data_IF_147201136734
#
_entry.id   IF_147201136734
#
_cell.length_a   1.000
_cell.length_b   1.000
_cell.length_c   1.000
_cell.angle_alpha   90.00
_cell.angle_beta   90.00
_cell.angle_gamma   90.00
#
_symmetry.space_group_name_H-M   'P 1'
#
loop_
_entity.id
_entity.type
_entity.pdbx_description
1 polymer ?
#
# COMPACT_ATOMS: atom_id res chain seq x y z
N UNK A 1 -29.36 54.29 -33.69
CA UNK A 1 -30.29 53.98 -32.50
C UNK A 1 -30.41 52.82 -32.15
N UNK A 2 -29.43 52.27 -30.98
CA UNK A 2 -29.25 50.70 -30.75
C UNK A 2 -30.51 50.35 -30.34
N UNK A 3 -30.85 49.18 -30.71
CA UNK A 3 -31.99 48.07 -30.33
C UNK A 3 -31.51 46.98 -30.75
N UNK A 4 -30.81 46.16 -29.81
CA UNK A 4 -30.50 44.71 -29.43
C UNK A 4 -29.64 44.59 -28.52
N UNK A 5 -30.27 44.72 -27.36
CA UNK A 5 -29.41 43.80 -25.77
C UNK A 5 -30.75 43.68 -25.39
N UNK A 6 -30.34 42.48 -24.47
CA UNK A 6 -31.13 42.07 -23.70
C UNK A 6 -31.74 40.58 -24.12
N UNK A 7 -31.46 39.34 -24.09
CA UNK A 7 -32.59 38.08 -23.96
C UNK A 7 -31.34 36.76 -24.46
N UNK A 8 -30.27 37.22 -23.69
CA UNK A 8 -29.24 36.07 -23.62
C UNK A 8 -28.00 36.10 -22.32
N UNK A 9 -28.72 36.05 -21.11
CA UNK A 9 -28.25 36.03 -20.05
C UNK A 9 -28.74 35.15 -18.54
N UNK A 10 -29.67 34.92 -18.97
CA UNK A 10 -30.41 33.96 -17.75
C UNK A 10 -30.61 32.39 -17.93
N UNK A 11 -29.28 31.97 -18.74
CA UNK A 11 -29.70 30.19 -19.04
C UNK A 11 -28.41 29.79 -18.68
N UNK A 12 -26.87 30.46 -17.92
CA UNK A 12 -25.81 29.74 -18.08
C UNK A 12 -24.78 29.51 -16.16
N UNK A 13 -26.27 30.51 -15.51
CA UNK A 13 -25.56 29.92 -14.02
C UNK A 13 -26.20 28.33 -13.48
N UNK A 14 -26.89 27.82 -13.91
CA UNK A 14 -27.38 26.54 -13.39
C UNK A 14 -26.46 25.60 -13.74
N UNK A 15 -24.92 24.99 -14.02
CA UNK A 15 -24.87 23.85 -14.69
C UNK A 15 -23.67 23.77 -13.63
N UNK A 16 -23.42 23.91 -12.78
CA UNK A 16 -21.93 23.78 -11.72
C UNK A 16 -22.19 23.22 -10.51
N UNK A 17 -23.27 23.14 -10.06
CA UNK A 17 -24.17 22.68 -8.75
C UNK A 17 -24.50 20.98 -8.56
N UNK A 18 -24.14 20.42 -9.89
CA UNK A 18 -25.29 19.00 -10.05
C UNK A 18 -24.12 17.67 -9.71
N UNK A 19 -23.01 17.90 -9.87
CA UNK A 19 -22.17 16.37 -10.18
C UNK A 19 -22.25 15.47 -8.84
N UNK A 20 -22.91 16.05 -8.01
CA UNK A 20 -23.48 15.01 -6.83
C UNK A 20 -24.44 14.70 -6.81
N UNK A 21 -25.30 13.92 -7.32
CA UNK A 21 -26.79 13.40 -7.18
C UNK A 21 -27.53 12.88 -5.60
N UNK A 22 -26.58 12.83 -4.82
CA UNK A 22 -26.66 12.17 -3.47
C UNK A 22 -25.99 12.67 -2.01
N UNK A 23 -25.39 13.92 -2.60
CA UNK A 23 -24.76 15.02 -1.50
C UNK A 23 -23.00 14.50 -1.48
N UNK A 24 -22.59 14.74 -0.36
CA UNK A 24 -21.04 15.11 -0.67
C UNK A 24 -21.06 14.56 0.71
N UNK A 25 -19.51 13.84 0.63
CA UNK A 25 -18.77 13.37 1.48
C UNK A 25 -17.48 13.56 1.73
N UNK A 26 -16.59 14.45 3.05
CA UNK A 26 -15.19 14.34 2.85
C UNK A 26 -14.29 12.84 3.17
N UNK A 27 -13.57 12.96 2.37
CA UNK A 27 -12.53 11.92 2.34
C UNK A 27 -11.19 12.59 2.71
N UNK A 28 -10.70 12.31 4.02
CA UNK A 28 -9.01 12.19 4.36
C UNK A 28 -8.34 11.44 3.40
N UNK A 29 -7.49 12.41 2.87
CA UNK A 29 -6.21 11.89 2.53
C UNK A 29 -4.86 12.52 3.18
N UNK A 30 -3.86 11.24 3.12
CA UNK A 30 -2.35 12.18 3.55
C UNK A 30 -1.95 12.36 2.72
N UNK A 31 -1.23 13.90 2.50
CA UNK A 31 -0.19 14.50 1.81
C UNK A 31 1.45 14.44 2.34
N UNK A 32 2.05 14.51 2.22
CA UNK A 32 3.73 14.77 2.92
C UNK A 32 4.12 16.40 2.10
N UNK A 33 4.20 16.99 2.76
CA UNK A 33 4.71 18.28 2.35
C UNK A 33 5.96 18.46 3.13
N UNK A 34 6.26 19.90 3.06
CA UNK A 34 7.72 20.68 4.25
C UNK A 34 8.02 22.34 4.01
N UNK A 35 7.90 22.79 5.11
CA UNK A 35 7.67 24.44 5.25
C UNK A 35 8.96 25.14 4.38
N UNK A 36 9.93 24.39 4.43
CA UNK A 36 11.58 24.61 4.17
C UNK A 36 11.90 24.28 2.41
N UNK A 37 11.25 23.01 2.04
CA UNK A 37 11.38 22.57 0.82
C UNK A 37 10.51 22.76 -0.23
N UNK A 38 10.93 23.28 -1.64
CA UNK A 38 9.88 23.44 -2.49
C UNK A 38 9.38 22.21 -3.23
N UNK A 39 7.71 22.49 -3.32
CA UNK A 39 7.08 21.69 -4.11
C UNK A 39 7.73 19.91 -5.02
N UNK A 40 8.46 20.49 -6.41
CA UNK A 40 9.67 19.72 -6.68
C UNK A 40 10.39 18.87 -6.25
N UNK A 41 10.85 19.18 -4.92
CA UNK A 41 11.59 18.63 -4.25
C UNK A 41 11.29 17.75 -3.14
N UNK A 42 9.95 18.25 -2.49
CA UNK A 42 9.05 17.24 -1.77
C UNK A 42 8.84 16.36 -2.75
N UNK A 43 8.65 16.55 -4.07
CA UNK A 43 8.40 15.08 -5.26
C UNK A 43 8.94 14.68 -5.37
N UNK A 44 10.33 15.07 -5.77
CA UNK A 44 11.92 14.30 -5.97
C UNK A 44 12.49 12.94 -4.84
N UNK A 45 11.91 14.13 -3.41
CA UNK A 45 12.64 13.19 -2.27
C UNK A 45 11.52 11.90 -2.05
N UNK A 46 9.94 11.76 -2.43
CA UNK A 46 8.51 11.26 -2.28
C UNK A 46 8.86 10.03 -3.92
N UNK A 47 9.66 10.25 -4.91
CA UNK A 47 9.67 9.59 -5.88
C UNK A 47 11.01 8.65 -4.94
N UNK A 48 12.04 9.17 -4.97
CA UNK A 48 13.36 8.19 -4.27
C UNK A 48 13.01 7.42 -3.29
N UNK A 49 12.34 7.93 -2.08
CA UNK A 49 11.75 7.12 -0.98
C UNK A 49 11.20 5.81 -1.50
N UNK A 50 10.14 6.34 -2.55
CA UNK A 50 9.27 5.08 -2.78
C UNK A 50 10.02 3.95 -3.73
N UNK A 51 11.05 4.02 -4.54
CA UNK A 51 12.15 4.05 -5.46
C UNK A 51 12.50 2.87 -4.24
N UNK A 52 13.43 3.48 -3.50
CA UNK A 52 14.24 2.68 -2.53
C UNK A 52 13.22 1.73 -1.34
N UNK A 53 11.87 1.80 -1.42
CA UNK A 53 11.17 0.92 -0.65
C UNK A 53 10.92 0.12 -1.21
N UNK A 54 10.86 0.22 -2.74
CA UNK A 54 10.36 -0.73 -3.41
C UNK A 54 11.36 -1.85 -3.84
N UNK A 55 12.47 -0.97 -3.92
CA UNK A 55 13.54 -2.07 -4.25
C UNK A 55 14.07 -2.86 -2.99
N UNK A 56 14.62 -2.04 -1.57
CA UNK A 56 14.48 -3.70 -0.32
C UNK A 56 12.79 -4.28 -0.10
N UNK A 57 12.03 -4.31 -0.88
CA UNK A 57 10.82 -5.17 -0.96
C UNK A 57 10.91 -6.06 -2.17
N UNK A 58 11.45 -5.74 -3.21
CA UNK A 58 11.70 -6.89 -4.24
C UNK A 58 13.02 -7.60 -3.66
N UNK A 59 14.04 -7.14 -2.88
CA UNK A 59 15.23 -7.73 -2.73
C UNK A 59 14.66 -8.93 -1.62
N UNK A 60 13.72 -8.14 -0.58
CA UNK A 60 13.73 -9.11 0.56
C UNK A 60 12.67 -10.17 0.01
N UNK A 61 11.78 -10.00 -1.02
CA UNK A 61 11.10 -11.07 -1.61
C UNK A 61 11.92 -12.22 -2.55
N UNK A 62 12.76 -11.48 -2.89
CA UNK A 62 13.45 -12.54 -3.85
C UNK A 62 14.25 -13.46 -2.73
N UNK A 63 15.01 -12.81 -2.20
CA UNK A 63 15.74 -13.63 -0.81
C UNK A 63 14.86 -15.10 0.01
N UNK A 64 13.69 -14.06 0.28
CA UNK A 64 12.72 -15.21 0.70
C UNK A 64 12.12 -16.24 -0.49
N UNK A 65 11.91 -16.16 -1.30
CA UNK A 65 11.29 -17.05 -2.77
C UNK A 65 12.61 -18.24 -2.89
N UNK A 66 14.10 -17.23 -2.60
CA UNK A 66 15.09 -18.23 -2.94
C UNK A 66 15.09 -18.98 -1.95
N UNK A 67 14.75 -18.76 -0.35
CA UNK A 67 14.86 -19.77 0.42
C UNK A 67 13.73 -20.89 0.59
N UNK A 68 12.64 -20.13 0.13
CA UNK A 68 11.17 -21.58 0.25
C UNK A 68 11.45 -22.31 -0.31
N UNK A 69 12.39 -21.89 -2.30
CA UNK A 69 12.55 -23.02 -3.75
C UNK A 69 13.52 -23.94 -2.79
N UNK A 70 14.63 -23.35 -2.06
CA UNK A 70 15.24 -24.55 -1.46
C UNK A 70 15.01 -25.19 -0.08
N UNK A 71 14.19 -24.97 0.52
CA UNK A 71 13.58 -25.50 1.95
C UNK A 71 12.65 -26.28 1.36
N UNK A 72 11.84 -26.53 0.16
CA UNK A 72 10.87 -27.12 -0.33
C UNK A 72 11.27 -27.88 -1.16
N UNK A 73 12.00 -28.03 -1.53
CA UNK A 73 13.17 -29.11 -2.24
C UNK A 73 13.62 -30.05 -1.24
N UNK A 74 13.27 -29.78 -0.09
CA UNK A 74 13.99 -30.96 1.02
C UNK A 74 12.73 -31.99 1.77
N UNK A 75 13.09 -32.96 1.77
CA UNK A 75 12.05 -34.01 2.36
C UNK A 75 11.12 -33.45 3.70
N UNK A 76 11.78 -33.03 4.74
CA UNK A 76 11.09 -32.54 5.97
C UNK A 76 11.28 -31.03 5.51
N UNK A 77 10.37 -30.12 5.27
CA UNK A 77 10.96 -28.27 5.11
C UNK A 77 10.68 -27.91 5.85
N UNK A 78 11.81 -26.98 6.60
CA UNK A 78 11.72 -26.35 7.47
C UNK A 78 12.01 -26.35 8.87
N UNK A 79 11.84 -28.14 9.06
CA UNK A 79 12.08 -28.89 10.23
C UNK A 79 13.26 -28.49 11.12
N UNK A 80 14.39 -27.35 10.62
CA UNK A 80 15.34 -27.01 11.27
C UNK A 80 14.98 -25.47 12.03
N UNK A 81 14.28 -24.75 11.67
CA UNK A 81 13.80 -23.42 11.87
C UNK A 81 12.77 -23.29 12.92
N UNK A 82 13.83 -22.12 14.05
CA UNK A 82 12.82 -21.85 15.22
C UNK A 82 12.34 -20.66 14.89
N UNK A 83 10.96 -20.93 14.66
CA UNK A 83 9.76 -19.45 14.55
C UNK A 83 10.23 -19.02 15.84
N UNK A 84 10.36 -17.38 15.58
CA UNK A 84 9.87 -16.67 16.68
C UNK A 84 9.05 -15.88 16.78
N UNK A 85 8.20 -15.24 17.87
CA UNK A 85 7.42 -14.14 17.83
C UNK A 85 7.91 -12.43 17.63
N UNK A 86 8.00 -12.05 16.63
CA UNK A 86 8.56 -10.82 16.27
C UNK A 86 8.58 -9.84 17.54
N UNK A 87 7.34 -10.19 18.16
CA UNK A 87 7.36 -8.71 18.90
C UNK A 87 8.12 -9.45 20.47
N UNK A 88 7.84 -10.42 21.05
CA UNK A 88 8.49 -11.32 21.80
C UNK A 88 9.76 -11.35 22.47
N UNK A 89 10.37 -11.66 20.95
CA UNK A 89 11.23 -12.86 20.41
C UNK A 89 11.68 -13.76 20.92
N UNK A 90 10.64 -14.85 21.35
CA UNK A 90 10.59 -15.86 22.44
C UNK A 90 10.30 -16.75 21.16
N UNK A 91 10.76 -18.28 21.07
CA UNK A 91 9.83 -19.42 19.97
C UNK A 91 8.45 -19.30 20.30
N UNK A 92 7.69 -19.71 19.14
CA UNK A 92 6.35 -19.95 18.80
C UNK A 92 6.52 -21.31 19.23
N UNK A 93 5.28 -21.68 19.98
CA UNK A 93 5.36 -23.39 20.21
C UNK A 93 4.18 -23.60 20.22
N UNK A 94 3.47 -25.06 20.32
CA UNK A 94 2.08 -25.60 20.40
C UNK A 94 0.94 -25.20 18.73
N UNK A 95 -0.11 -25.12 19.24
CA UNK A 95 -0.92 -24.78 17.86
C UNK A 95 -0.41 -22.88 16.88
N UNK A 96 -0.23 -22.19 18.01
CA UNK A 96 0.79 -21.18 16.63
C UNK A 96 2.15 -21.65 16.16
N UNK A 97 2.58 -22.34 16.38
CA UNK A 97 3.68 -22.85 15.80
C UNK A 97 3.04 -23.83 14.53
N UNK A 98 2.04 -24.44 15.12
CA UNK A 98 1.38 -25.60 13.72
C UNK A 98 1.11 -24.52 12.42
N UNK A 99 0.12 -23.58 13.22
CA UNK A 99 0.08 -22.18 11.86
C UNK A 99 0.96 -21.75 11.23
N UNK A 100 1.67 -21.48 11.40
CA UNK A 100 3.24 -20.95 11.08
C UNK A 100 3.37 -21.86 9.94
N UNK A 101 4.03 -23.51 10.29
CA UNK A 101 4.52 -24.51 9.60
C UNK A 101 2.95 -24.47 8.22
N UNK A 102 2.40 -24.75 8.92
CA UNK A 102 0.72 -25.06 7.40
C UNK A 102 1.09 -23.70 6.61
N UNK A 103 1.54 -22.29 6.62
CA UNK A 103 1.15 -21.25 6.50
C UNK A 103 3.02 -21.66 5.26
N UNK A 104 3.47 -22.44 5.84
CA UNK A 104 5.17 -22.40 4.98
C UNK A 104 4.67 -23.45 3.89
N UNK A 105 3.77 -24.51 4.84
CA UNK A 105 3.75 -25.72 3.41
C UNK A 105 2.97 -25.28 2.66
N UNK A 106 2.09 -24.26 2.35
CA UNK A 106 1.50 -23.64 1.34
C UNK A 106 1.74 -22.86 0.78
N UNK A 107 2.72 -22.10 1.06
CA UNK A 107 3.85 -21.39 0.17
C UNK A 107 4.59 -22.69 -0.95
N UNK A 108 5.43 -23.72 -0.15
CA UNK A 108 5.96 -24.60 -0.79
C UNK A 108 4.90 -24.98 -1.89
N UNK A 109 3.59 -25.52 -1.90
CA UNK A 109 2.64 -25.83 -2.82
C UNK A 109 2.67 -25.01 -3.75
N UNK A 110 2.58 -23.57 -3.51
CA UNK A 110 2.26 -22.14 -4.57
C UNK A 110 3.72 -22.20 -5.49
N UNK A 111 5.08 -22.18 -4.95
CA UNK A 111 5.99 -22.54 -5.32
C UNK A 111 6.29 -23.14 -6.42
N UNK A 112 5.76 -24.70 -6.49
CA UNK A 112 5.76 -25.60 -7.23
C UNK A 112 4.65 -25.40 -8.11
N UNK A 113 3.87 -24.95 -7.64
CA UNK A 113 2.69 -25.07 -8.68
C UNK A 113 2.69 -23.50 -9.54
N UNK A 114 3.60 -22.55 -9.35
CA UNK A 114 3.63 -21.06 -10.09
C UNK A 114 5.14 -20.84 -10.03
N UNK A 115 6.06 -21.13 -10.57
CA UNK A 115 7.52 -21.35 -10.80
C UNK A 115 8.28 -19.65 -10.38
N UNK A 116 7.07 -19.01 -10.59
CA UNK A 116 7.34 -17.01 -10.79
C UNK A 116 5.60 -16.61 -9.67
N UNK A 117 6.21 -17.34 -8.21
CA UNK A 117 4.82 -16.06 -7.71
C UNK A 117 5.37 -14.64 -7.22
N UNK A 118 3.56 -14.09 -6.91
CA UNK A 118 3.66 -12.81 -6.58
C UNK A 118 4.33 -12.53 -5.09
N UNK A 119 4.50 -11.30 -4.54
CA UNK A 119 4.43 -10.82 -3.26
C UNK A 119 3.23 -11.66 -2.26
N UNK A 120 1.89 -11.12 -3.38
CA UNK A 120 0.16 -11.35 -2.90
C UNK A 120 -0.08 -12.49 -2.79
N UNK A 121 0.88 -13.59 -3.49
CA UNK A 121 0.86 -14.92 -3.28
C UNK A 121 1.45 -16.01 -1.69
N UNK A 122 2.44 -14.84 -1.79
CA UNK A 122 3.32 -15.67 -0.29
C UNK A 122 3.34 -14.17 0.93
N UNK A 123 2.31 -13.87 1.14
CA UNK A 123 2.02 -12.72 1.84
C UNK A 123 1.89 -13.25 3.37
N UNK A 124 1.13 -14.16 3.25
CA UNK A 124 1.47 -15.36 4.85
C UNK A 124 2.43 -15.99 5.51
N UNK A 125 3.82 -15.34 4.78
CA UNK A 125 5.12 -16.02 5.14
C UNK A 125 5.93 -15.14 4.71
N UNK A 126 5.69 -13.77 3.97
CA UNK A 126 6.31 -13.22 4.04
C UNK A 126 6.11 -11.69 4.44
N UNK A 127 6.17 -11.39 5.89
CA UNK A 127 5.44 -10.02 6.44
C UNK A 127 6.95 -9.05 6.00
N UNK A 128 6.17 -8.41 4.55
CA UNK A 128 7.54 -6.68 4.43
C UNK A 128 7.86 -7.12 3.17
N UNK A 129 7.33 -8.15 2.40
CA UNK A 129 7.58 -8.47 1.00
C UNK A 129 6.68 -7.18 0.18
N UNK A 130 5.99 -6.94 0.47
CA UNK A 130 5.18 -6.21 -0.27
C UNK A 130 5.62 -4.83 0.54
N UNK A 131 6.09 -4.40 -0.94
CA UNK A 131 5.97 -2.37 -0.17
C UNK A 131 5.03 -1.97 0.85
N UNK A 132 5.69 -1.78 1.75
CA UNK A 132 4.35 -0.28 2.30
C UNK A 132 4.57 1.18 2.02
N UNK A 133 4.23 1.24 0.89
CA UNK A 133 4.10 2.67 0.28
C UNK A 133 2.71 3.62 1.26
N UNK A 134 3.37 4.70 1.71
CA UNK A 134 4.72 5.06 1.46
C UNK A 134 5.80 4.53 2.50
N UNK A 135 6.93 4.71 2.05
CA UNK A 135 8.19 4.80 2.91
C UNK A 135 8.48 5.77 4.06
N UNK A 136 7.33 5.68 4.80
CA UNK A 136 7.35 6.95 5.75
C UNK A 136 8.55 7.32 6.79
N UNK A 137 9.71 6.48 7.13
CA UNK A 137 10.37 6.65 8.06
C UNK A 137 11.95 7.15 7.02
N UNK A 138 11.81 6.81 5.92
CA UNK A 138 12.57 7.49 5.23
C UNK A 138 12.02 8.83 4.79
N UNK A 139 10.64 9.55 4.73
CA UNK A 139 9.98 10.67 4.61
C UNK A 139 10.23 11.36 5.51
N UNK A 140 10.45 11.06 6.88
CA UNK A 140 10.32 11.50 8.15
C UNK A 140 11.74 12.29 8.19
N UNK A 141 12.88 11.14 7.92
CA UNK A 141 14.38 11.69 7.78
C UNK A 141 14.89 12.55 7.00
N UNK A 142 14.04 12.81 5.93
CA UNK A 142 14.04 13.92 4.78
C UNK A 142 13.15 15.00 5.25
N UNK A 143 12.72 15.12 6.35
CA UNK A 143 12.02 16.07 6.83
C UNK A 143 10.87 16.57 6.41
N UNK A 144 9.62 15.48 5.49
CA UNK A 144 8.70 15.65 5.07
C UNK A 144 7.86 14.91 6.68
N UNK A 145 6.79 16.08 6.29
CA UNK A 145 5.83 16.26 7.29
C UNK A 145 4.10 15.41 6.72
N UNK A 146 3.56 14.45 7.36
CA UNK A 146 2.21 14.33 7.01
C UNK A 146 1.27 15.18 7.39
N UNK A 147 0.96 15.71 6.84
CA UNK A 147 -0.38 16.69 6.66
C UNK A 147 -2.08 15.80 5.93
N UNK A 148 -2.76 15.42 6.96
CA UNK A 148 -3.95 14.62 6.33
C UNK A 148 -4.98 16.10 6.15
N UNK A 149 -5.40 16.24 4.15
CA UNK A 149 -6.13 16.86 4.06
C UNK A 149 -7.51 16.13 3.67
N UNK A 150 -8.29 17.26 3.51
CA UNK A 150 -9.89 16.55 3.35
C UNK A 150 -10.57 17.08 1.81
N UNK A 151 -10.59 15.68 0.94
CA UNK A 151 -11.22 16.11 -0.55
C UNK A 151 -12.89 15.98 -0.38
N UNK A 152 -13.49 16.91 -1.10
CA UNK A 152 -15.32 16.68 -0.68
C UNK A 152 -15.68 15.14 -2.12
N UNK A 153 -15.66 14.18 -1.86
CA UNK A 153 -16.14 13.39 -2.44
C UNK A 153 -17.82 13.31 -3.11
N UNK A 154 -18.12 12.55 -4.05
CA UNK A 154 -19.82 12.45 -4.17
C UNK A 154 -20.28 11.25 -2.84
N UNK A 155 -20.71 11.11 -2.62
CA UNK A 155 -21.33 9.84 -1.63
C UNK A 155 -22.19 9.00 -2.61
N UNK A 156 -21.98 7.78 -2.36
CA UNK A 156 -22.82 6.81 -3.20
C UNK A 156 -23.70 6.65 -2.47
N UNK A 157 -25.28 6.40 -3.22
CA UNK A 157 -26.48 5.93 -2.56
C UNK A 157 -26.46 4.42 -1.36
N UNK A 158 -26.50 4.38 -0.19
CA UNK A 158 -26.82 3.20 0.86
C UNK A 158 -27.90 3.29 0.33
N UNK A 159 -28.59 2.27 -0.21
CA UNK A 159 -29.61 0.95 -0.55
C UNK A 159 -29.35 0.27 1.20
N UNK A 160 -30.16 1.23 1.59
CA UNK A 160 -30.92 -0.33 2.86
C UNK A 160 -31.97 -1.03 2.21
#
# INVERSE_FOLDING_TARGET
MRAIMILIAAAGVLSLSGCCVFGTSQQAYDVWTSPTLSGSRVAAIRRQCDADARQAADERFNAHLALLKQECAIEQPFASFVFLNHVTGKAIEGEPRERVLYSFRNACRIVAENPQPTPDDLDNTCVGCKPRLPAEACYDRQGLVRETRYRTVCAPMKMF
#
